data_IF_081982140746
#
_entry.id   IF_081982140746
#
_cell.length_a   1.000
_cell.length_b   1.000
_cell.length_c   1.000
_cell.angle_alpha   90.00
_cell.angle_beta   90.00
_cell.angle_gamma   90.00
#
_symmetry.space_group_name_H-M   'P 1'
#
loop_
_entity.id
_entity.type
_entity.pdbx_description
1 polymer ?
#
# COMPACT_ATOMS: atom_id res chain seq x y z
N UNK A 1 17.63 13.03 14.16
CA UNK A 1 16.64 12.73 14.83
C UNK A 1 16.21 11.51 14.72
N UNK A 2 15.12 11.32 15.79
CA UNK A 2 14.81 9.67 16.17
C UNK A 2 13.27 10.27 16.01
N UNK A 3 12.50 9.06 15.08
CA UNK A 3 10.97 9.47 14.61
C UNK A 3 10.50 8.53 15.90
N UNK A 4 9.33 8.64 16.67
CA UNK A 4 8.36 7.63 17.79
C UNK A 4 7.70 6.72 16.73
N UNK A 5 7.21 7.54 15.95
CA UNK A 5 6.03 6.40 14.48
C UNK A 5 6.85 7.25 13.30
N UNK A 6 6.09 6.20 12.67
CA UNK A 6 6.33 6.79 10.97
C UNK A 6 5.04 6.51 9.97
N UNK A 7 3.89 7.50 9.85
CA UNK A 7 2.79 7.50 9.07
C UNK A 7 3.02 7.38 7.61
N UNK A 8 3.04 6.09 6.74
CA UNK A 8 2.81 6.32 5.33
C UNK A 8 1.56 6.45 4.66
N UNK A 9 1.30 7.11 3.55
CA UNK A 9 0.04 7.31 3.64
C UNK A 9 -0.59 5.84 1.79
N UNK A 10 -1.04 5.13 1.88
CA UNK A 10 -1.66 3.99 0.90
C UNK A 10 -2.81 4.64 -0.49
N UNK A 11 -1.82 4.98 -1.42
CA UNK A 11 -2.81 5.66 -2.39
C UNK A 11 -3.63 4.32 -3.03
N UNK A 12 -3.30 3.26 -2.54
CA UNK A 12 -4.46 1.84 -2.81
C UNK A 12 -3.55 1.21 -2.21
N UNK A 13 -4.28 -0.44 -1.43
CA UNK A 13 -3.84 -1.41 -0.94
C UNK A 13 -4.59 -2.28 -1.20
N UNK A 14 -3.85 -3.73 -0.94
CA UNK A 14 -4.51 -5.06 -0.67
C UNK A 14 -3.82 -5.58 0.54
N UNK A 15 -4.38 -6.74 0.83
CA UNK A 15 -3.68 -7.53 1.83
C UNK A 15 -2.33 -7.42 2.22
N UNK A 16 -1.76 -7.85 0.32
CA UNK A 16 -0.02 -7.61 0.37
C UNK A 16 0.74 -6.63 0.09
N UNK A 17 -0.08 -6.20 -0.65
CA UNK A 17 0.71 -4.46 -0.90
C UNK A 17 0.24 -3.50 -0.91
N UNK A 18 0.61 -2.22 -0.52
CA UNK A 18 0.00 -1.22 -0.79
C UNK A 18 0.93 0.05 -1.42
N UNK A 19 0.38 0.25 -2.73
CA UNK A 19 1.24 1.82 -3.74
C UNK A 19 1.05 2.71 -2.68
N UNK A 20 2.11 3.11 -2.49
CA UNK A 20 2.51 5.02 -1.72
C UNK A 20 3.54 5.51 -2.65
N UNK A 21 3.58 6.85 -2.01
CA UNK A 21 4.61 7.71 -2.88
C UNK A 21 5.80 7.32 -2.68
N UNK A 22 6.83 7.83 -3.78
CA UNK A 22 8.12 7.37 -3.89
C UNK A 22 9.14 7.43 -2.66
N UNK A 23 10.24 6.68 -1.90
CA UNK A 23 10.78 6.83 -0.73
C UNK A 23 9.91 6.64 0.59
N UNK A 24 8.41 5.58 0.54
CA UNK A 24 8.29 5.10 1.54
C UNK A 24 8.15 3.99 2.23
N UNK A 25 8.91 3.17 1.12
CA UNK A 25 9.51 2.01 1.41
C UNK A 25 10.95 1.92 1.98
N UNK A 26 11.78 2.82 1.41
CA UNK A 26 12.68 3.55 2.24
C UNK A 26 12.50 3.85 3.95
N UNK A 27 11.24 4.49 4.17
CA UNK A 27 11.14 4.80 5.28
C UNK A 27 10.66 3.83 6.27
N UNK A 28 9.54 3.07 5.53
CA UNK A 28 9.13 1.77 6.16
C UNK A 28 10.61 0.76 6.68
N UNK A 29 11.38 0.80 5.90
CA UNK A 29 12.30 -0.06 5.65
C UNK A 29 13.59 0.46 7.30
N UNK A 30 13.97 1.45 7.03
CA UNK A 30 14.54 2.61 8.01
C UNK A 30 13.96 2.22 9.67
N UNK A 31 12.32 2.91 9.46
CA UNK A 31 11.65 2.38 11.05
C UNK A 31 11.46 0.97 11.34
N UNK A 32 11.54 0.05 10.42
CA UNK A 32 11.48 -1.26 11.28
C UNK A 32 13.06 -2.14 11.69
N UNK A 33 14.50 -1.23 11.08
CA UNK A 33 15.06 -1.44 11.04
C UNK A 33 15.41 -1.11 12.46
N UNK A 34 15.01 0.35 13.50
CA UNK A 34 15.25 0.74 14.44
C UNK A 34 13.91 0.54 15.33
N UNK A 35 12.87 -0.62 15.13
CA UNK A 35 11.83 -1.31 15.76
C UNK A 35 10.85 0.31 16.23
N UNK A 36 11.21 1.46 15.24
CA UNK A 36 9.98 2.14 15.30
C UNK A 36 8.49 1.85 14.76
N UNK A 37 7.08 1.70 15.18
CA UNK A 37 6.16 1.45 14.49
C UNK A 37 5.68 2.26 13.09
N UNK A 38 5.33 1.47 12.58
CA UNK A 38 5.12 1.59 11.07
C UNK A 38 3.15 1.88 10.94
N UNK A 39 2.72 3.06 10.55
CA UNK A 39 1.59 2.93 10.47
C UNK A 39 0.77 3.15 8.89
N UNK A 40 0.11 2.61 8.54
CA UNK A 40 -0.36 2.19 6.69
C UNK A 40 -1.20 3.04 7.14
N UNK A 41 -1.89 4.28 6.48
CA UNK A 41 -2.91 5.31 6.33
C UNK A 41 -3.56 4.71 4.98
N UNK A 42 -4.60 3.71 5.14
CA UNK A 42 -6.17 3.29 4.68
C UNK A 42 -6.82 4.47 4.22
N UNK A 43 -7.26 5.45 3.32
CA UNK A 43 -8.53 5.99 3.53
C UNK A 43 -10.06 5.32 3.14
N UNK A 44 -11.16 5.90 3.17
CA UNK A 44 -12.10 5.02 2.15
C UNK A 44 -11.90 5.36 1.10
N UNK A 45 -11.87 3.98 0.10
CA UNK A 45 -11.83 3.82 -0.95
C UNK A 45 -10.41 3.14 -1.53
N UNK A 46 -9.56 2.99 -0.39
CA UNK A 46 -8.14 2.74 -0.91
C UNK A 46 -7.96 1.31 -0.66
N UNK A 47 -8.51 0.71 -0.11
CA UNK A 47 -8.51 -0.76 0.70
C UNK A 47 -9.27 -1.86 -0.80
N UNK A 48 -8.45 -2.17 -1.73
CA UNK A 48 -9.14 -2.79 -3.03
C UNK A 48 -8.96 -4.17 -2.94
N UNK A 49 -9.95 -5.36 -4.20
CA UNK A 49 -9.68 -6.66 -4.15
C UNK A 49 -7.97 -6.32 -4.87
N UNK A 50 -7.67 -7.25 -4.23
CA UNK A 50 -5.98 -7.76 -4.59
C UNK A 50 -5.46 -7.38 -6.46
N UNK A 51 -6.75 -7.95 -7.61
CA UNK A 51 -6.60 -7.70 -8.88
C UNK A 51 -6.15 -6.17 -9.22
N UNK A 52 -7.15 -5.45 -8.27
CA UNK A 52 -7.19 -3.86 -8.93
C UNK A 52 -5.47 -3.44 -8.85
N UNK A 53 -5.03 -3.62 -7.37
CA UNK A 53 -3.84 -3.47 -6.96
C UNK A 53 -3.01 -3.63 -7.84
N UNK A 54 -2.97 -4.87 -8.01
CA UNK A 54 -1.87 -5.50 -9.31
C UNK A 54 -1.87 -4.63 -10.43
N UNK A 55 -3.09 -4.61 -11.43
CA UNK A 55 -3.23 -4.21 -12.03
C UNK A 55 -2.69 -2.19 -11.95
N UNK A 56 -3.23 -1.70 -11.33
CA UNK A 56 -2.57 -0.08 -10.46
C UNK A 56 -1.22 -0.50 -11.02
N UNK A 57 -0.62 -0.81 -9.85
CA UNK A 57 0.78 -1.63 -10.35
C UNK A 57 1.80 -1.43 -11.33
N UNK A 58 0.83 -2.94 -12.36
CA UNK A 58 1.34 -3.11 -13.66
C UNK A 58 1.67 -1.93 -14.44
N UNK A 59 0.42 -1.37 -14.11
CA UNK A 59 0.22 0.09 -15.33
C UNK A 59 1.31 1.40 -14.60
N UNK A 60 1.16 1.83 -13.39
CA UNK A 60 3.02 2.53 -12.91
C UNK A 60 3.57 2.10 -13.21
N UNK A 61 4.14 0.84 -12.98
CA UNK A 61 5.73 0.08 -13.36
C UNK A 61 5.94 0.34 -14.70
N UNK A 62 4.92 0.02 -15.70
CA UNK A 62 5.38 0.01 -17.29
C UNK A 62 5.64 1.43 -17.85
N UNK A 63 6.31 2.74 -16.45
CA UNK A 63 6.85 3.74 -17.14
C UNK A 63 8.17 3.75 -18.02
N UNK A 64 8.29 4.11 -18.88
CA UNK A 64 9.85 4.02 -19.70
C UNK A 64 10.76 4.87 -19.08
N UNK A 65 10.60 5.63 -18.13
CA UNK A 65 11.48 6.57 -17.10
C UNK A 65 10.97 6.27 -15.54
N UNK A 66 11.61 4.93 -15.23
CA UNK A 66 11.49 4.04 -13.48
C UNK A 66 11.41 5.59 -13.07
N UNK A 67 12.89 5.88 -13.09
CA UNK A 67 13.67 7.10 -12.00
C UNK A 67 12.35 8.16 -11.60
N UNK A 68 11.72 8.37 -12.86
CA UNK A 68 10.49 9.51 -12.67
C UNK A 68 8.98 8.95 -12.18
N UNK A 69 9.18 7.85 -11.72
CA UNK A 69 8.33 7.28 -10.61
C UNK A 69 7.93 8.10 -9.60
N UNK A 70 6.28 8.49 -9.36
CA UNK A 70 5.99 9.47 -8.12
C UNK A 70 5.48 7.96 -7.17
N UNK A 71 5.60 7.09 -7.36
CA UNK A 71 4.85 5.95 -7.21
C UNK A 71 5.64 4.93 -6.51
N UNK A 72 6.17 3.83 -5.52
CA UNK A 72 6.42 2.46 -5.21
C UNK A 72 5.62 1.40 -4.40
N UNK A 73 5.90 0.59 -4.59
CA UNK A 73 4.85 -0.61 -3.34
C UNK A 73 5.79 -1.01 -2.37
N UNK A 74 5.03 -1.24 -1.45
CA UNK A 74 5.28 -1.46 -0.09
C UNK A 74 4.61 -2.78 0.24
N UNK A 75 5.39 -3.87 0.16
CA UNK A 75 4.85 -5.41 1.14
C UNK A 75 3.58 -4.60 2.91
N UNK A 76 2.95 -4.76 3.20
CA UNK A 76 1.82 -4.94 3.91
C UNK A 76 2.36 -5.37 5.24
N UNK A 77 3.20 -6.14 5.24
CA UNK A 77 3.79 -6.54 6.56
C UNK A 77 4.87 -6.21 6.97
N UNK A 78 4.90 -4.80 6.52
CA UNK A 78 6.17 -3.69 6.96
C UNK A 78 5.59 -2.60 7.51
N UNK A 79 4.18 -2.80 8.00
CA UNK A 79 3.46 -1.63 8.59
C UNK A 79 2.97 -2.69 10.10
N UNK A 80 2.66 -2.06 10.98
CA UNK A 80 2.57 -2.99 12.55
C UNK A 80 0.93 -2.35 12.65
N UNK A 81 0.23 -1.39 11.86
CA UNK A 81 -0.98 -1.19 12.12
C UNK A 81 -1.49 -0.36 10.87
N UNK A 82 -3.11 -0.47 11.15
CA UNK A 82 -3.44 0.20 9.76
C UNK A 82 -4.32 1.58 10.18
N UNK A 83 -4.21 2.36 9.84
CA UNK A 83 -5.36 3.39 10.11
C UNK A 83 -6.16 3.94 9.35
N UNK A 84 -7.87 3.24 9.76
CA UNK A 84 -9.00 3.24 8.81
C UNK A 84 -9.80 3.83 9.04
N UNK A 85 -10.91 4.20 7.98
CA UNK A 85 -11.97 5.24 8.56
C UNK A 85 -12.50 4.86 9.63
N UNK A 86 -12.37 3.11 10.43
CA UNK A 86 -13.00 3.28 11.45
C UNK A 86 -12.24 3.64 12.74
N UNK A 87 -10.91 4.24 12.26
CA UNK A 87 -9.56 4.06 13.53
C UNK A 87 -8.60 3.09 13.56
N UNK A 88 -7.76 3.24 14.48
CA UNK A 88 -6.38 2.50 14.44
C UNK A 88 -6.69 0.88 14.47
N UNK A 89 -6.26 0.02 13.87
CA UNK A 89 -6.18 -1.41 14.07
C UNK A 89 -5.01 -2.06 14.21
N UNK A 90 -4.50 -2.97 14.61
CA UNK A 90 -3.20 -3.90 14.41
C UNK A 90 -3.41 -4.30 12.77
N UNK A 91 -1.99 -4.43 12.33
CA UNK A 91 -1.68 -4.91 10.78
C UNK A 91 -2.59 -6.43 10.79
N UNK A 92 -3.29 -6.75 9.51
CA UNK A 92 -3.58 -7.83 9.89
C UNK A 92 -4.18 -8.51 7.36
N UNK A 93 -4.41 -9.37 7.55
CA UNK A 93 -5.11 -9.43 5.99
C UNK A 93 -6.35 -9.03 6.10
N UNK A 94 -7.32 -9.12 7.22
CA UNK A 94 -8.63 -8.59 7.72
C UNK A 94 -8.80 -7.20 7.65
N UNK A 95 -7.72 -6.56 8.34
CA UNK A 95 -7.66 -4.88 8.13
C UNK A 95 -7.69 -4.18 7.01
N UNK A 96 -6.91 -5.13 6.02
CA UNK A 96 -6.66 -4.56 4.85
C UNK A 96 -7.80 -4.88 3.90
N UNK A 97 -8.79 -5.82 4.51
CA UNK A 97 -10.54 -6.28 3.62
C UNK A 97 -10.71 -5.11 2.82
N UNK A 98 -11.14 -5.21 1.67
CA UNK A 98 -11.49 -4.48 0.41
C UNK A 98 -12.91 -3.73 0.86
N UNK A 99 -13.27 -2.77 0.46
CA UNK A 99 -14.07 -1.93 0.45
C UNK A 99 -15.30 -1.93 -0.26
N UNK A 100 -14.88 -2.34 -1.95
CA UNK A 100 -15.68 -2.81 -2.98
C UNK A 100 -15.37 -4.22 -2.87
N UNK A 101 -16.78 -4.91 -3.85
CA UNK A 101 -16.72 -5.87 -4.45
C UNK A 101 -15.62 -6.14 -5.96
N UNK A 102 -14.92 -7.10 -6.02
CA UNK A 102 -14.40 -7.62 -7.47
C UNK A 102 -15.07 -7.74 -8.87
N UNK A 103 -14.95 -6.55 -9.55
CA UNK A 103 -15.95 -6.77 -10.98
C UNK A 103 -14.29 -6.94 -11.73
N UNK A 104 -14.39 -8.08 -12.75
CA UNK A 104 -13.80 -9.00 -12.98
C UNK A 104 -13.35 -7.91 -14.49
N UNK A 105 -14.51 -7.21 -15.13
CA UNK A 105 -14.12 -6.60 -16.11
C UNK A 105 -14.06 -4.99 -16.04
N UNK A 106 -13.58 -4.87 -15.04
CA UNK A 106 -12.65 -3.38 -15.25
C UNK A 106 -11.25 -3.86 -14.64
N UNK A 107 -11.02 -5.35 -14.81
CA UNK A 107 -9.56 -5.18 -14.90
C UNK A 107 -9.20 -5.64 -16.36
N UNK A 108 -7.94 -4.99 -16.83
CA UNK A 108 -7.59 -4.93 -17.98
C UNK A 108 -6.72 -6.25 -18.31
N UNK A 109 -7.35 -7.25 -19.55
CA UNK A 109 -6.78 -8.88 -19.66
C UNK A 109 -4.98 -8.57 -19.60
N UNK A 110 -4.71 -9.63 -18.75
CA UNK A 110 -3.39 -10.27 -18.58
C UNK A 110 -2.79 -10.85 -20.09
N UNK A 111 -1.88 -9.58 -21.30
CA UNK A 111 -1.41 -9.83 -21.68
C UNK A 111 -0.31 -10.46 -21.95
N UNK A 112 -0.09 -11.80 -22.65
CA UNK A 112 1.00 -12.71 -22.39
C UNK A 112 1.70 -12.15 -23.38
#
# INVERSE_FOLDING_TARGET
AQADLVLLEADACSPSTALSAIGSALAAAAANASATPVWLVAGRGRRLPQSYVDAIVRRVSCNERPWESEFETIPTDRATNVVGPTGLVTMSPAALGAECAAVPELVPPTTT
#
